data_IF_366750307321
#
_entry.id   IF_366750307321
#
_cell.length_a   1.000
_cell.length_b   1.000
_cell.length_c   1.000
_cell.angle_alpha   90.00
_cell.angle_beta   90.00
_cell.angle_gamma   90.00
#
_symmetry.space_group_name_H-M   'P 1'
#
loop_
_entity.id
_entity.type
_entity.pdbx_description
1 polymer ?
#
# COMPACT_ATOMS: atom_id res chain seq x y z
N UNK A 1 -10.44 -3.45 -10.34
CA UNK A 1 -9.64 -2.16 -10.52
C UNK A 1 -9.49 -1.36 -9.67
N UNK A 2 -8.10 -1.09 -9.38
CA UNK A 2 -7.83 0.21 -8.26
C UNK A 2 -7.71 1.05 -9.01
N UNK A 3 -7.96 2.34 -8.65
CA UNK A 3 -7.42 3.78 -9.34
C UNK A 3 -7.27 4.80 -8.03
N UNK A 4 -6.47 6.07 -8.57
CA UNK A 4 -5.94 6.59 -7.77
C UNK A 4 -6.08 8.06 -8.12
N UNK A 5 -6.31 9.56 -7.50
CA UNK A 5 -6.34 10.94 -7.43
C UNK A 5 -5.38 11.28 -6.54
N UNK A 6 -3.83 11.63 -7.09
CA UNK A 6 -2.97 12.31 -6.35
C UNK A 6 -2.89 13.74 -6.21
N UNK A 7 -3.40 14.47 -7.21
CA UNK A 7 -2.92 15.93 -7.89
C UNK A 7 -4.48 16.68 -6.88
N UNK A 8 -4.15 17.21 -5.93
CA UNK A 8 -5.52 17.29 -4.99
C UNK A 8 -5.61 16.55 -3.92
N UNK A 9 -6.84 16.43 -3.09
CA UNK A 9 -6.79 15.27 -2.43
C UNK A 9 -6.62 13.83 -2.81
N UNK A 10 -5.91 13.01 -2.33
CA UNK A 10 -5.14 11.66 -2.22
C UNK A 10 -6.41 10.61 -2.33
N UNK A 11 -7.15 10.24 -3.15
CA UNK A 11 -8.03 9.32 -3.02
C UNK A 11 -7.94 8.10 -3.78
N UNK A 12 -8.38 6.65 -3.06
CA UNK A 12 -8.50 5.40 -3.78
C UNK A 12 -9.69 4.89 -4.09
N UNK A 13 -9.90 4.51 -5.04
CA UNK A 13 -10.88 3.89 -5.85
C UNK A 13 -10.99 2.63 -5.77
N UNK A 14 -11.80 1.55 -6.02
CA UNK A 14 -11.86 -0.01 -5.65
C UNK A 14 -13.27 0.07 -7.12
N UNK A 15 -13.22 -0.82 -7.97
CA UNK A 15 -14.34 -0.79 -8.70
C UNK A 15 -14.65 0.03 -8.68
N UNK A 16 -14.32 1.76 -9.48
CA UNK A 16 -15.20 3.10 -9.12
C UNK A 16 -15.73 3.73 -7.61
N UNK A 17 -15.83 3.09 -6.60
CA UNK A 17 -16.11 3.41 -5.65
C UNK A 17 -14.66 3.94 -4.62
N UNK A 18 -15.27 4.83 -4.45
CA UNK A 18 -13.63 5.51 -3.54
C UNK A 18 -13.98 4.61 -2.10
N UNK A 19 -12.80 4.38 -1.52
CA UNK A 19 -12.40 4.18 -0.34
C UNK A 19 -12.78 4.36 0.67
N UNK A 20 -13.37 4.28 2.10
CA UNK A 20 -13.39 5.50 2.96
C UNK A 20 -11.47 5.69 3.35
N UNK A 21 -11.46 6.58 3.94
CA UNK A 21 -10.08 7.53 4.18
C UNK A 21 -9.57 6.10 4.87
N UNK A 22 -8.41 6.04 4.49
CA UNK A 22 -7.15 5.03 4.93
C UNK A 22 -7.12 5.34 6.97
N UNK A 23 -6.90 4.53 7.65
CA UNK A 23 -7.21 4.96 8.98
C UNK A 23 -5.74 5.34 9.53
N UNK A 24 -4.61 5.84 8.41
CA UNK A 24 -3.66 6.38 8.15
C UNK A 24 -2.66 6.88 7.13
N UNK A 25 -1.90 7.99 7.04
CA UNK A 25 -1.25 8.54 6.16
C UNK A 25 0.09 7.00 5.69
N UNK A 26 0.07 6.74 6.57
CA UNK A 26 1.01 5.64 5.87
C UNK A 26 0.56 4.20 5.40
N UNK A 27 -0.83 3.85 5.34
CA UNK A 27 -1.51 3.14 4.81
C UNK A 27 -1.98 4.05 3.67
N UNK A 28 -2.28 5.10 3.11
CA UNK A 28 -2.20 5.73 1.63
C UNK A 28 -0.98 6.18 1.34
N UNK A 29 -0.22 6.22 2.04
CA UNK A 29 1.81 6.21 1.57
C UNK A 29 2.45 4.82 0.89
N UNK A 30 1.89 3.75 1.14
CA UNK A 30 2.02 2.52 0.85
C UNK A 30 1.68 2.08 -0.22
N UNK A 31 0.23 2.67 -0.48
CA UNK A 31 -0.87 2.07 -1.83
C UNK A 31 -0.09 3.14 -3.12
N UNK A 32 0.13 4.46 -2.78
CA UNK A 32 0.78 5.21 -3.37
C UNK A 32 1.44 5.08 -4.32
N UNK A 33 3.15 4.60 -3.16
CA UNK A 33 3.83 4.17 -3.81
C UNK A 33 4.10 2.74 -4.85
N UNK A 34 3.28 1.96 -3.79
CA UNK A 34 3.28 0.93 -5.27
C UNK A 34 2.85 0.79 -6.10
N UNK A 35 1.62 1.35 -6.35
CA UNK A 35 0.83 1.94 -7.48
C UNK A 35 1.65 2.93 -8.55
N UNK A 36 2.48 3.68 -7.95
CA UNK A 36 2.90 5.28 -8.53
C UNK A 36 4.49 4.15 -9.62
N UNK A 37 5.06 3.25 -8.35
CA UNK A 37 6.12 2.38 -9.13
C UNK A 37 6.21 1.00 -9.94
N UNK A 38 4.54 0.31 -9.64
CA UNK A 38 4.41 -0.87 -10.60
C UNK A 38 4.84 -1.94 -10.18
N UNK A 39 5.81 -1.84 -9.22
CA UNK A 39 6.85 -2.67 -9.41
C UNK A 39 6.50 -3.43 -7.86
N UNK A 40 6.99 -4.97 -8.00
CA UNK A 40 7.16 -5.60 -6.70
C UNK A 40 8.36 -5.27 -5.12
N UNK A 41 7.94 -4.45 -4.07
CA UNK A 41 9.22 -3.93 -3.20
C UNK A 41 9.22 -4.77 -1.81
N UNK A 42 11.08 -5.28 -1.75
CA UNK A 42 11.02 -5.73 -0.52
C UNK A 42 10.34 -4.92 0.96
N UNK A 43 10.03 -5.89 2.01
CA UNK A 43 9.38 -5.39 3.17
C UNK A 43 10.24 -4.29 4.14
N UNK A 44 11.43 -4.93 4.41
CA UNK A 44 13.17 -3.75 4.77
C UNK A 44 12.46 -2.38 4.20
N UNK A 45 12.86 -2.71 3.05
CA UNK A 45 12.95 -1.22 2.21
C UNK A 45 11.77 -0.36 1.92
N UNK A 46 10.50 -1.14 2.20
CA UNK A 46 9.00 -0.23 2.39
C UNK A 46 8.65 0.27 4.05
N UNK A 47 9.17 -0.74 4.58
CA UNK A 47 9.63 -0.61 6.36
C UNK A 47 10.31 0.85 6.73
N UNK A 48 11.36 0.63 5.80
CA UNK A 48 12.12 1.70 6.05
C UNK A 48 11.75 3.41 5.70
N UNK A 49 11.04 3.35 4.80
CA UNK A 49 10.22 3.99 3.49
C UNK A 49 9.55 4.92 4.28
N UNK A 50 8.64 4.22 4.65
CA UNK A 50 7.70 4.27 5.99
C UNK A 50 7.69 4.61 7.53
N UNK A 51 8.79 4.33 8.01
CA UNK A 51 8.71 4.57 9.54
C UNK A 51 10.26 4.67 9.67
N UNK A 52 11.00 5.98 8.92
CA UNK A 52 12.47 6.30 8.99
C UNK A 52 12.72 6.46 9.94
N UNK A 53 12.18 6.80 11.33
CA UNK A 53 12.73 7.26 12.76
C UNK A 53 12.24 6.27 13.92
N UNK A 54 12.81 4.79 13.78
CA UNK A 54 12.04 3.82 14.17
C UNK A 54 13.11 2.77 14.18
N UNK A 55 13.56 2.03 15.18
CA UNK A 55 14.51 0.89 14.85
C UNK A 55 13.51 -0.56 13.70
N UNK A 56 14.15 -1.07 13.19
CA UNK A 56 13.67 -2.19 11.94
C UNK A 56 12.64 -3.19 12.79
N UNK A 57 12.80 -3.61 13.82
CA UNK A 57 12.02 -4.73 14.49
C UNK A 57 10.65 -3.81 14.14
N UNK A 58 10.59 -1.87 15.14
CA UNK A 58 9.34 -1.84 15.09
C UNK A 58 8.77 -1.16 13.67
N UNK A 59 9.82 -0.75 12.82
CA UNK A 59 9.04 -0.27 11.39
C UNK A 59 8.79 -1.86 10.80
N UNK A 60 9.06 -3.07 10.95
CA UNK A 60 8.41 -4.63 10.49
C UNK A 60 7.23 -4.75 11.18
N UNK A 61 7.22 -4.56 12.32
CA UNK A 61 5.98 -4.57 13.03
C UNK A 61 4.76 -3.83 12.44
N UNK A 62 5.14 -2.33 12.10
CA UNK A 62 3.84 -1.31 11.47
C UNK A 62 3.75 -1.76 10.12
N UNK A 63 4.59 -1.99 9.24
CA UNK A 63 4.28 -2.63 7.83
C UNK A 63 3.10 -3.74 8.28
N UNK A 64 3.83 -5.02 9.27
CA UNK A 64 2.81 -5.52 9.05
C UNK A 64 1.65 -5.65 9.37
N UNK A 65 1.63 -4.59 10.49
CA UNK A 65 -0.30 -4.11 10.67
C UNK A 65 -0.85 -3.44 9.82
N UNK A 66 -0.08 -2.26 9.16
CA UNK A 66 -0.16 -1.71 7.88
C UNK A 66 -1.28 -2.93 6.78
N UNK A 67 0.09 -3.45 6.69
CA UNK A 67 -0.39 -4.59 5.49
C UNK A 67 -1.71 -5.42 5.70
N UNK A 68 -1.81 -5.70 6.75
CA UNK A 68 -3.45 -6.23 7.33
C UNK A 68 -4.40 -5.80 7.14
N UNK A 69 -3.96 -4.26 7.70
CA UNK A 69 -5.44 -3.29 7.37
C UNK A 69 -5.97 -3.10 5.96
N UNK A 70 -4.91 -2.80 5.57
CA UNK A 70 -5.06 -2.22 3.70
C UNK A 70 -5.49 -3.84 2.98
N UNK A 71 -5.05 -5.10 3.27
CA UNK A 71 -5.52 -6.15 2.72
C UNK A 71 -6.99 -5.96 2.92
N UNK A 72 -7.64 -5.68 4.28
CA UNK A 72 -9.20 -5.88 4.25
C UNK A 72 -9.81 -4.93 3.41
N UNK A 73 -9.39 -3.75 3.15
CA UNK A 73 -9.57 -2.69 2.17
C UNK A 73 -9.81 -3.09 1.00
N UNK A 74 -8.72 -3.44 0.33
CA UNK A 74 -8.60 -3.69 -1.20
C UNK A 74 -8.72 -4.89 -1.46
N UNK A 75 -8.72 -6.12 -0.79
CA UNK A 75 -8.33 -7.70 -0.45
C UNK A 75 -7.25 -7.55 -1.65
N UNK A 76 -8.03 -8.61 -2.55
CA UNK A 76 -6.50 -9.30 -3.23
C UNK A 76 -5.61 -8.35 -4.46
N UNK A 77 -6.31 -7.13 -3.99
CA UNK A 77 -5.61 -6.06 -5.17
C UNK A 77 -4.19 -6.08 -4.23
N UNK A 78 -3.86 -6.46 -3.08
CA UNK A 78 -2.52 -6.17 -2.55
C UNK A 78 -2.09 -7.95 -2.59
N UNK A 79 -0.39 -7.94 -3.60
CA UNK A 79 0.01 -8.58 -3.31
C UNK A 79 0.84 -8.88 -1.84
N UNK A 80 0.46 -9.83 -1.61
CA UNK A 80 1.64 -9.87 -0.05
C UNK A 80 2.37 -11.21 -0.49
N UNK A 81 3.86 -10.87 -0.60
CA UNK A 81 4.67 -12.63 0.14
C UNK A 81 5.80 -11.78 1.18
N UNK A 82 6.28 -13.38 1.20
CA UNK A 82 7.43 -13.10 2.37
C UNK A 82 8.67 -12.08 2.36
N UNK A 83 9.00 -11.72 1.69
CA UNK A 83 9.74 -10.91 0.98
C UNK A 83 9.43 -9.82 0.31
N UNK A 84 8.46 -9.57 -0.52
CA UNK A 84 8.11 -8.28 -1.20
C UNK A 84 6.43 -8.18 -1.05
N UNK A 85 6.16 -6.74 -1.41
CA UNK A 85 4.58 -6.96 -1.32
C UNK A 85 4.59 -5.82 -3.00
N UNK A 86 3.75 -5.61 -3.65
CA UNK A 86 2.96 -5.12 -4.87
C UNK A 86 1.53 -5.13 -4.71
N UNK A 87 1.17 -4.21 -5.97
CA UNK A 87 -0.09 -4.30 -6.50
C UNK A 87 -0.17 -5.13 -7.16
N UNK A 88 -1.34 -5.47 -7.39
CA UNK A 88 -1.78 -6.65 -8.59
C UNK A 88 -1.71 -5.41 -9.81
N UNK A 89 -1.16 -5.66 -10.97
CA UNK A 89 -1.51 -4.83 -12.06
C UNK A 89 -3.06 -4.98 -12.94
N UNK A 90 -3.44 -4.20 -13.23
CA UNK A 90 -4.80 -4.45 -13.78
C UNK A 90 -4.06 -4.86 -15.24
N UNK A 91 -5.03 -6.19 -15.19
CA UNK A 91 -4.94 -6.92 -16.34
C UNK A 91 -5.71 -6.40 -18.12
N UNK A 92 -4.89 -5.01 -18.26
CA UNK A 92 -5.45 -5.22 -19.57
C UNK A 92 -5.08 -5.45 -20.63
N UNK A 93 -5.66 -6.34 -21.15
CA UNK A 93 -5.79 -6.79 -22.62
C UNK A 93 -6.91 -6.36 -23.09
#
# INVERSE_FOLDING_TARGET
>A
MLSFTLLGDAKIFKDGTPLHPQRSHKETALLFYLAHTGQAWGREFLADLLWESRSTQQSLKNLRTTLSRTRKSIGDALLVSRDAVAIAADAHQ
#
